data_IF_845836100778
#
_entry.id   IF_845836100778
#
_cell.length_a   1.000
_cell.length_b   1.000
_cell.length_c   1.000
_cell.angle_alpha   90.00
_cell.angle_beta   90.00
_cell.angle_gamma   90.00
#
_symmetry.space_group_name_H-M   'P 1'
#
loop_
_entity.id
_entity.type
_entity.pdbx_description
1 polymer ?
#
# COMPACT_ATOMS: atom_id res chain seq x y z
N UNK A 1 4.35 -30.88 -12.46
CA UNK A 1 3.93 -29.92 -11.03
C UNK A 1 3.65 -30.83 -10.08
N UNK A 2 4.43 -30.18 -8.71
CA UNK A 2 3.63 -30.41 -7.53
C UNK A 2 2.26 -30.58 -7.39
N UNK A 3 1.47 -31.41 -7.18
CA UNK A 3 0.15 -31.64 -7.01
C UNK A 3 -0.37 -30.81 -6.21
N UNK A 4 -0.22 -30.18 -5.19
CA UNK A 4 -0.70 -28.79 -4.67
C UNK A 4 -0.67 -27.64 -5.57
N UNK A 5 0.27 -27.63 -6.73
CA UNK A 5 0.07 -26.47 -7.45
C UNK A 5 -0.85 -26.35 -7.87
N UNK A 6 -0.91 -27.88 -8.70
CA UNK A 6 -1.87 -27.89 -9.93
C UNK A 6 -3.66 -27.52 -9.37
N UNK A 7 -3.39 -27.87 -7.96
CA UNK A 7 -4.78 -27.69 -7.29
C UNK A 7 -5.36 -26.27 -7.01
N UNK A 8 -3.90 -25.47 -6.33
CA UNK A 8 -4.03 -24.16 -6.36
C UNK A 8 -4.72 -23.10 -7.94
N UNK A 9 -3.92 -23.43 -9.10
CA UNK A 9 -4.54 -23.06 -10.19
C UNK A 9 -5.86 -23.53 -10.80
N UNK A 10 -6.48 -24.55 -10.12
CA UNK A 10 -8.13 -25.49 -10.78
C UNK A 10 -8.58 -24.43 -9.92
N UNK A 11 -8.33 -24.37 -8.68
CA UNK A 11 -9.55 -23.66 -7.90
C UNK A 11 -9.25 -22.12 -8.73
N UNK A 12 -8.19 -21.23 -8.79
CA UNK A 12 -8.15 -20.14 -9.73
C UNK A 12 -9.29 -20.10 -10.95
N UNK A 13 -9.74 -21.42 -11.65
CA UNK A 13 -10.46 -21.47 -12.90
C UNK A 13 -9.41 -21.62 -13.80
N UNK A 14 -8.01 -22.24 -13.29
CA UNK A 14 -7.48 -23.29 -14.99
C UNK A 14 -6.24 -22.18 -15.15
N UNK A 15 -5.15 -22.79 -15.72
CA UNK A 15 -3.96 -22.21 -16.30
C UNK A 15 -4.40 -20.72 -17.27
N UNK A 16 -5.35 -20.51 -18.11
CA UNK A 16 -5.68 -19.85 -18.50
C UNK A 16 -6.25 -18.20 -18.09
N UNK A 17 -6.69 -18.68 -16.65
CA UNK A 17 -7.25 -17.61 -15.84
C UNK A 17 -5.75 -17.29 -14.96
N UNK A 18 -5.19 -18.02 -14.75
CA UNK A 18 -4.14 -17.45 -13.80
C UNK A 18 -3.36 -16.95 -14.75
N UNK A 19 -2.94 -17.07 -16.18
CA UNK A 19 -1.70 -16.55 -16.99
C UNK A 19 -2.84 -14.68 -17.08
N UNK A 20 -4.17 -14.93 -17.48
CA UNK A 20 -4.50 -13.60 -17.50
C UNK A 20 -4.94 -12.77 -16.38
N UNK A 21 -3.87 -13.39 -15.09
CA UNK A 21 -3.79 -12.24 -13.62
C UNK A 21 -1.89 -11.78 -13.89
N UNK A 22 -1.23 -12.38 -14.28
CA UNK A 22 -0.12 -11.91 -14.41
C UNK A 22 0.48 -10.57 -15.35
N UNK A 23 1.49 -10.23 -15.35
CA UNK A 23 1.88 -9.37 -15.87
C UNK A 23 2.59 -9.72 -17.28
N UNK A 24 3.49 -10.79 -17.29
CA UNK A 24 4.03 -11.64 -18.34
C UNK A 24 2.89 -12.53 -18.55
N UNK A 25 2.55 -12.95 -19.39
CA UNK A 25 1.45 -14.48 -19.29
C UNK A 25 2.62 -16.02 -19.90
N UNK A 26 2.93 -15.44 -20.36
CA UNK A 26 4.67 -16.57 -20.59
C UNK A 26 5.34 -16.85 -18.97
N UNK A 27 5.46 -16.37 -18.09
CA UNK A 27 6.07 -16.40 -17.20
C UNK A 27 5.59 -17.60 -16.23
N UNK A 28 6.22 -18.00 -15.63
CA UNK A 28 6.55 -19.39 -14.91
C UNK A 28 5.94 -19.33 -13.47
N UNK A 29 5.06 -20.17 -12.90
CA UNK A 29 4.95 -20.34 -11.00
C UNK A 29 6.07 -20.98 -10.77
N UNK A 30 6.15 -21.60 -10.81
CA UNK A 30 7.44 -22.68 -10.47
C UNK A 30 8.69 -22.27 -11.12
N UNK A 31 10.14 -21.18 -10.59
CA UNK A 31 11.47 -21.35 -11.18
C UNK A 31 12.25 -22.47 -11.31
N UNK A 32 13.63 -21.98 -11.71
CA UNK A 32 14.53 -22.78 -11.53
C UNK A 32 14.62 -23.25 -10.33
N UNK A 33 15.49 -24.65 -10.13
CA UNK A 33 15.77 -25.19 -8.76
C UNK A 33 14.20 -25.29 -7.52
N UNK A 34 13.29 -25.15 -7.86
CA UNK A 34 11.92 -24.92 -7.37
C UNK A 34 11.59 -23.65 -6.70
N UNK A 35 11.99 -22.63 -6.90
CA UNK A 35 11.85 -21.58 -6.27
C UNK A 35 10.40 -21.59 -6.81
N UNK A 36 9.33 -20.55 -5.73
CA UNK A 36 8.08 -19.96 -6.04
C UNK A 36 8.34 -18.43 -6.63
N UNK A 37 8.07 -18.68 -7.59
CA UNK A 37 7.74 -17.08 -8.47
C UNK A 37 6.57 -16.49 -7.68
N UNK A 38 6.62 -14.74 -7.39
CA UNK A 38 5.44 -13.67 -6.80
C UNK A 38 4.55 -13.95 -7.20
N UNK A 39 4.30 -14.50 -8.45
CA UNK A 39 2.33 -15.09 -8.91
C UNK A 39 2.04 -16.09 -8.23
N UNK A 40 3.01 -17.02 -7.65
CA UNK A 40 2.74 -18.24 -7.02
C UNK A 40 2.68 -18.25 -5.88
N UNK A 41 3.18 -17.05 -4.97
CA UNK A 41 3.37 -16.14 -3.38
C UNK A 41 1.95 -16.13 -3.58
N UNK A 42 1.31 -15.20 -4.33
CA UNK A 42 -0.06 -14.54 -4.38
C UNK A 42 -0.95 -15.32 -4.58
N UNK A 43 -0.93 -16.41 -5.34
CA UNK A 43 -2.01 -17.11 -5.77
C UNK A 43 -2.39 -18.10 -4.36
N UNK A 44 -1.36 -18.50 -3.86
CA UNK A 44 -1.57 -19.42 -2.08
C UNK A 44 -1.91 -18.08 -1.13
N UNK A 45 -1.77 -16.59 -1.29
CA UNK A 45 -2.28 -15.86 0.16
C UNK A 45 -3.76 -15.40 -0.39
N UNK A 46 -3.95 -15.51 -2.15
CA UNK A 46 -5.44 -14.45 -2.50
C UNK A 46 -5.54 -15.15 -3.10
N UNK A 47 -5.27 -16.53 -3.31
CA UNK A 47 -5.98 -17.37 -4.98
C UNK A 47 -6.08 -16.36 -5.69
N UNK A 48 -5.30 -15.57 -6.20
CA UNK A 48 -4.69 -14.60 -7.79
C UNK A 48 -3.34 -14.79 -7.97
N UNK A 49 -3.09 -14.88 -9.38
CA UNK A 49 -1.57 -14.75 -10.09
C UNK A 49 -1.63 -13.58 -10.40
N UNK A 50 -1.34 -12.88 -9.42
CA UNK A 50 -1.17 -11.16 -9.70
C UNK A 50 0.06 -10.79 -9.46
N UNK A 51 1.53 -10.17 -10.25
CA UNK A 51 2.77 -10.03 -10.22
C UNK A 51 3.67 -9.27 -9.26
N UNK A 52 2.61 -8.77 -8.57
CA UNK A 52 3.38 -7.20 -7.98
C UNK A 52 2.42 -7.78 -6.47
N UNK A 53 3.10 -6.45 -5.48
CA UNK A 53 2.81 -6.82 -4.16
C UNK A 53 2.34 -5.14 -3.22
N UNK A 54 1.99 -4.20 -4.43
CA UNK A 54 1.31 -3.14 -4.44
C UNK A 54 -0.45 -3.01 -4.59
N UNK A 55 -0.86 -2.42 -4.58
CA UNK A 55 -2.33 -2.27 -4.72
C UNK A 55 -2.66 -2.18 -5.63
N UNK A 56 -3.82 -2.33 -6.05
CA UNK A 56 -4.60 -1.84 -7.92
C UNK A 56 -3.79 -2.86 -8.76
N UNK A 57 -3.69 -1.78 -9.63
CA UNK A 57 -2.84 -1.73 -10.98
C UNK A 57 -2.19 -0.36 -11.49
N UNK A 58 -1.26 -0.61 -12.12
CA UNK A 58 -0.47 0.61 -12.60
C UNK A 58 -0.43 0.67 -13.87
N UNK A 59 -0.70 2.05 -14.24
CA UNK A 59 -0.49 2.02 -15.72
C UNK A 59 1.12 2.35 -16.17
N UNK A 60 1.78 1.63 -16.96
CA UNK A 60 3.18 2.19 -17.29
C UNK A 60 3.50 3.01 -18.50
N UNK A 61 2.02 3.33 -19.07
CA UNK A 61 2.32 3.78 -20.64
C UNK A 61 2.58 2.51 -21.36
N UNK A 62 2.35 3.06 -22.69
CA UNK A 62 2.48 2.02 -24.10
C UNK A 62 2.05 0.87 -23.97
N UNK A 63 0.82 0.51 -23.38
CA UNK A 63 -0.20 -0.56 -23.28
C UNK A 63 0.09 -1.47 -22.51
N UNK A 64 1.39 -1.32 -21.16
CA UNK A 64 1.80 -2.21 -20.20
C UNK A 64 0.99 -1.42 -18.76
N UNK A 65 0.24 -2.95 -18.36
CA UNK A 65 -0.26 -2.60 -17.72
C UNK A 65 0.44 -3.54 -15.92
N UNK A 66 0.76 -3.24 -15.19
CA UNK A 66 1.23 -3.51 -13.93
C UNK A 66 0.53 -4.22 -13.02
N UNK A 67 0.45 -5.68 -12.49
CA UNK A 67 -0.92 -5.93 -11.51
C UNK A 67 -0.68 -6.02 -10.47
N UNK A 68 -1.15 -5.50 -9.04
CA UNK A 68 -0.75 -6.01 -7.83
C UNK A 68 -1.86 -6.38 -7.26
N UNK A 69 -2.46 -6.47 -6.41
CA UNK A 69 -3.54 -7.11 -5.18
C UNK A 69 -4.25 -6.61 -5.32
N UNK A 70 -5.54 -6.68 -5.69
CA UNK A 70 -6.70 -6.52 -6.21
C UNK A 70 -7.45 -5.56 -5.15
N UNK A 71 -8.43 -4.44 -4.99
CA UNK A 71 -8.45 -3.97 -4.14
C UNK A 71 -10.00 -4.49 -3.67
N UNK A 72 -10.75 -5.05 -4.03
CA UNK A 72 -11.80 -5.98 -4.13
C UNK A 72 -11.47 -7.26 -3.33
N UNK A 73 -10.34 -7.76 -2.91
CA UNK A 73 -9.84 -9.34 -2.71
C UNK A 73 -9.51 -9.05 -1.16
N UNK A 74 -10.49 -9.67 -0.12
CA UNK A 74 -10.13 -9.34 1.19
C UNK A 74 -9.10 -10.53 1.17
N UNK A 75 -7.76 -9.63 1.82
CA UNK A 75 -6.95 -10.31 2.39
C UNK A 75 -6.70 -11.12 3.53
N UNK A 76 -6.87 -12.15 3.87
CA UNK A 76 -6.92 -12.80 4.88
C UNK A 76 -5.94 -13.34 5.85
N UNK A 77 -4.22 -12.64 4.87
CA UNK A 77 -3.26 -13.19 5.72
C UNK A 77 -2.11 -12.20 4.76
N UNK A 78 -1.15 -11.24 5.57
CA UNK A 78 -0.63 -10.48 4.69
C UNK A 78 0.65 -11.13 4.40
N UNK A 79 1.65 -9.88 3.52
CA UNK A 79 2.34 -10.52 3.15
C UNK A 79 3.78 -9.27 3.09
N UNK A 80 4.63 -9.77 3.43
CA UNK A 80 6.01 -8.58 3.72
C UNK A 80 6.90 -8.84 3.31
N UNK A 81 8.02 -8.51 2.19
CA UNK A 81 9.08 -8.55 1.73
C UNK A 81 10.60 -7.71 2.42
N UNK A 82 11.38 -9.14 2.50
CA UNK A 82 12.85 -7.91 2.66
C UNK A 82 12.88 -7.20 1.69
N UNK A 83 12.84 -7.17 0.24
CA UNK A 83 12.70 -5.89 -0.83
C UNK A 83 11.95 -4.88 -0.70
N UNK A 84 11.49 -4.78 0.12
CA UNK A 84 10.51 -3.74 0.93
C UNK A 84 11.81 -2.30 1.71
N UNK A 85 12.01 -3.16 2.92
CA UNK A 85 13.13 -2.59 3.28
C UNK A 85 14.39 -2.32 2.45
N UNK A 86 15.02 -3.28 1.59
CA UNK A 86 16.09 -2.92 0.17
C UNK A 86 15.47 -1.63 -0.48
N UNK A 87 14.69 -1.02 -0.30
CA UNK A 87 13.53 0.08 -1.67
C UNK A 87 13.51 -0.45 -2.71
N UNK A 88 13.43 -2.21 -3.04
CA UNK A 88 13.16 -2.28 -4.26
C UNK A 88 11.63 -2.47 -4.32
N UNK A 89 11.10 -2.69 -3.60
CA UNK A 89 9.85 -2.87 -4.14
C UNK A 89 8.72 -2.26 -2.85
N UNK A 90 7.35 -1.58 -3.35
CA UNK A 90 6.79 -0.86 -1.90
C UNK A 90 5.35 -2.08 -2.20
N UNK A 91 5.55 -2.60 -0.42
CA UNK A 91 4.00 -3.24 -0.66
C UNK A 91 3.00 -2.74 -0.06
N UNK A 92 1.82 -3.19 -1.16
CA UNK A 92 0.61 -2.68 -0.27
C UNK A 92 0.23 -2.69 0.37
N UNK A 93 -0.98 -1.36 1.11
CA UNK A 93 -1.71 -1.31 2.09
C UNK A 93 -2.65 -2.65 2.57
N UNK A 94 -2.92 -3.38 1.39
CA UNK A 94 -3.65 -4.75 1.82
C UNK A 94 -2.84 -5.96 2.33
N UNK A 95 -1.74 -5.60 1.74
CA UNK A 95 -0.86 -6.78 2.43
C UNK A 95 -0.04 -6.00 3.87
N UNK A 96 -0.15 -5.13 4.28
CA UNK A 96 0.50 -4.07 5.45
C UNK A 96 -1.12 -4.48 6.77
N UNK A 97 -2.02 -4.29 5.83
CA UNK A 97 -2.86 -4.24 7.09
C UNK A 97 -4.27 -5.39 6.63
N UNK A 98 -3.71 -6.97 6.84
CA UNK A 98 -4.50 -8.52 6.77
C UNK A 98 -6.11 -8.63 7.54
N UNK A 99 -6.81 -8.82 7.35
CA UNK A 99 -8.12 -9.04 8.42
C UNK A 99 -7.55 -9.92 9.37
N UNK A 100 -6.69 -10.66 9.49
CA UNK A 100 -5.99 -11.62 10.38
C UNK A 100 -4.57 -11.55 10.95
N UNK A 101 -4.10 -10.85 12.32
CA UNK A 101 -2.80 -10.52 12.36
C UNK A 101 -1.61 -11.92 12.50
N UNK A 102 -1.86 -11.99 11.14
CA UNK A 102 -0.77 -12.54 10.42
C UNK A 102 0.06 -12.54 9.26
N UNK A 103 0.92 -12.19 9.27
CA UNK A 103 1.95 -12.06 7.96
C UNK A 103 3.29 -13.18 7.39
N UNK A 104 2.86 -13.51 6.07
CA UNK A 104 4.49 -14.18 5.73
C UNK A 104 5.12 -13.17 5.58
N UNK A 105 6.58 -13.03 5.56
CA UNK A 105 7.69 -12.80 5.61
C UNK A 105 8.80 -13.03 4.68
N UNK A 106 8.62 -12.87 3.40
CA UNK A 106 9.32 -13.30 2.08
C UNK A 106 10.93 -12.97 2.08
N UNK A 107 11.85 -13.82 2.23
CA UNK A 107 13.30 -13.39 1.96
C UNK A 107 13.39 -13.84 0.91
N UNK A 108 14.66 -13.84 0.28
CA UNK A 108 15.16 -14.56 -1.15
C UNK A 108 15.22 -16.18 -0.86
N UNK A 109 15.11 -16.71 -0.32
CA UNK A 109 15.52 -18.19 0.42
C UNK A 109 14.52 -18.66 0.92
N UNK A 110 13.89 -18.15 2.31
CA UNK A 110 13.02 -18.24 3.03
C UNK A 110 11.49 -17.57 3.46
N UNK A 111 10.98 -18.47 3.67
CA UNK A 111 9.17 -17.51 4.72
C UNK A 111 9.25 -17.47 5.96
N UNK A 112 8.72 -16.94 6.81
CA UNK A 112 8.55 -16.74 7.79
C UNK A 112 7.45 -16.07 8.65
N UNK A 113 6.72 -16.95 9.12
CA UNK A 113 5.50 -16.39 9.54
C UNK A 113 5.42 -15.65 10.89
N UNK A 114 5.27 -14.48 10.64
CA UNK A 114 4.91 -13.20 11.56
C UNK A 114 3.40 -13.29 12.29
N UNK A 115 3.55 -13.72 13.87
CA UNK A 115 2.13 -13.03 13.97
C UNK A 115 1.69 -12.47 15.48
N UNK A 116 0.59 -11.67 15.27
CA UNK A 116 0.65 -11.05 17.07
C UNK A 116 -0.58 -11.54 17.51
N UNK A 117 -0.98 -11.55 19.15
CA UNK A 117 -1.98 -11.43 19.36
C UNK A 117 -3.05 -10.30 19.67
N UNK A 118 -2.34 -9.23 19.36
CA UNK A 118 -3.60 -8.02 19.25
C UNK A 118 -3.89 -7.68 17.91
N UNK A 119 -5.21 -7.73 17.72
CA UNK A 119 -5.91 -7.63 16.65
C UNK A 119 -5.60 -6.21 15.97
N UNK A 120 -5.48 -5.70 17.12
CA UNK A 120 -5.02 -3.95 16.76
C UNK A 120 -4.28 -3.43 16.43
N UNK A 121 -3.03 -4.85 15.81
CA UNK A 121 -2.03 -4.03 14.90
C UNK A 121 -2.14 -4.00 13.35
N UNK A 122 -3.53 -4.77 13.45
CA UNK A 122 -4.03 -4.87 11.53
C UNK A 122 -4.33 -3.54 11.36
N UNK A 123 -4.95 -2.73 12.33
CA UNK A 123 -5.37 -1.71 12.28
C UNK A 123 -4.76 -0.62 11.23
N UNK A 124 -5.46 0.15 10.22
CA UNK A 124 -4.50 1.54 9.22
C UNK A 124 -4.73 2.58 10.44
N UNK A 125 -3.54 3.01 10.33
CA UNK A 125 -3.61 4.31 10.95
C UNK A 125 -4.42 5.43 10.06
N UNK A 126 -5.66 6.76 10.55
CA UNK A 126 -6.48 6.61 10.19
C UNK A 126 -6.05 8.19 9.28
N UNK A 127 -4.13 8.40 9.50
CA UNK A 127 -3.76 9.61 8.56
C UNK A 127 -3.57 8.80 7.34
N UNK A 128 -3.00 7.42 7.76
CA UNK A 128 -2.61 6.91 6.55
C UNK A 128 -3.76 6.66 5.69
N UNK A 129 -4.78 5.91 6.09
CA UNK A 129 -5.96 6.05 4.87
C UNK A 129 -6.29 7.45 4.31
N UNK A 130 -6.39 8.49 5.70
CA UNK A 130 -6.70 9.51 4.69
C UNK A 130 -5.39 10.21 3.67
N UNK A 131 -4.20 9.96 3.84
CA UNK A 131 -3.12 10.21 2.87
C UNK A 131 -3.58 9.55 1.72
N UNK A 132 -3.64 8.41 1.44
CA UNK A 132 -4.21 7.37 0.16
C UNK A 132 -5.37 7.79 -0.12
N UNK A 133 -6.44 8.12 0.68
CA UNK A 133 -7.16 8.68 -0.23
C UNK A 133 -7.42 10.22 -0.99
N UNK A 134 -6.50 11.04 -0.26
CA UNK A 134 -6.06 12.21 -0.77
C UNK A 134 -5.23 12.22 -1.88
N UNK A 135 -3.73 11.54 -1.79
CA UNK A 135 -3.14 10.68 -3.06
C UNK A 135 -4.31 10.15 -4.47
N UNK A 136 -5.11 9.38 -4.10
CA UNK A 136 -6.04 8.99 -5.49
C UNK A 136 -6.57 9.84 -5.67
N UNK A 137 -7.19 10.86 -4.71
CA UNK A 137 -8.67 11.98 -5.58
C UNK A 137 -7.24 13.01 -6.13
N UNK A 138 -6.08 13.14 -5.93
CA UNK A 138 -4.97 14.04 -6.63
C UNK A 138 -4.55 13.59 -7.85
N UNK A 139 -4.22 12.17 -7.73
CA UNK A 139 -4.29 11.68 -9.16
C UNK A 139 -5.06 11.40 -10.05
N UNK A 140 -6.05 11.87 -9.69
CA UNK A 140 -7.59 11.72 -10.74
C UNK A 140 -7.91 12.87 -11.07
N UNK A 141 -7.38 13.89 -10.44
CA UNK A 141 -7.69 15.24 -11.07
C UNK A 141 -6.22 16.32 -11.07
N UNK A 142 -5.24 15.52 -11.35
CA UNK A 142 -3.87 16.30 -11.75
C UNK A 142 -4.09 16.54 -13.06
N UNK A 143 -3.09 17.42 -13.86
CA UNK A 143 -2.85 17.15 -15.23
C UNK A 143 -1.40 16.11 -15.02
N UNK A 144 -1.50 15.64 -16.59
CA UNK A 144 -0.40 14.60 -16.89
C UNK A 144 1.21 15.30 -16.39
N UNK A 145 1.09 16.49 -15.89
CA UNK A 145 2.37 17.12 -14.96
C UNK A 145 2.48 16.68 -13.61
N UNK A 146 1.62 16.00 -12.89
CA UNK A 146 1.25 15.79 -11.94
C UNK A 146 1.26 17.51 -10.87
N UNK A 147 0.57 17.99 -11.50
CA UNK A 147 -0.08 19.62 -10.87
C UNK A 147 -1.40 19.47 -11.00
N UNK A 148 -1.95 20.22 -9.63
CA UNK A 148 -3.04 20.54 -9.54
C UNK A 148 -3.54 21.96 -9.61
N UNK A 149 -4.84 22.40 -10.34
CA UNK A 149 -5.14 23.48 -10.58
C UNK A 149 -6.21 24.11 -9.19
N UNK A 150 -6.26 25.26 -8.87
CA UNK A 150 -7.31 26.21 -7.57
C UNK A 150 -8.60 25.33 -8.03
N UNK A 151 -9.11 25.34 -9.64
CA UNK A 151 -10.32 25.27 -9.71
C UNK A 151 -10.63 23.41 -9.83
N UNK A 152 -9.43 22.69 -9.64
CA UNK A 152 -9.86 21.11 -9.07
C UNK A 152 -10.11 21.22 -8.05
N UNK A 153 -9.48 22.09 -6.92
CA UNK A 153 -9.43 21.40 -5.58
C UNK A 153 -10.65 21.47 -5.03
N UNK A 154 -11.81 22.02 -5.95
CA UNK A 154 -13.16 21.53 -5.09
C UNK A 154 -13.68 20.38 -5.28
N UNK A 155 -13.15 19.45 -6.37
CA UNK A 155 -13.64 17.94 -6.71
C UNK A 155 -11.86 16.92 -5.83
N UNK A 156 -10.75 17.55 -5.28
CA UNK A 156 -10.34 16.68 -4.54
C UNK A 156 -10.74 16.97 -2.70
N UNK A 157 -11.39 18.20 -2.67
CA UNK A 157 -12.66 18.43 -1.09
C UNK A 157 -13.27 17.41 -0.93
N UNK A 158 -13.92 16.83 -2.00
CA UNK A 158 -15.29 15.77 -2.26
C UNK A 158 -14.83 14.45 -2.00
N UNK A 159 -13.98 14.13 -1.15
CA UNK A 159 -13.32 12.93 -0.84
C UNK A 159 -14.46 12.13 0.01
N UNK A 160 -15.07 11.25 -0.21
CA UNK A 160 -15.45 10.28 0.71
C UNK A 160 -15.64 9.67 2.09
N UNK A 161 -15.28 10.67 2.83
CA UNK A 161 -15.12 10.32 4.16
C UNK A 161 -15.83 10.69 5.07
N UNK A 162 -16.75 10.07 6.31
CA UNK A 162 -17.76 9.63 6.95
C UNK A 162 -18.47 10.90 7.35
N UNK A 163 -19.66 11.18 6.85
CA UNK A 163 -20.76 12.63 6.89
C UNK A 163 -20.18 13.57 8.00
N UNK A 164 -19.55 12.94 9.38
CA UNK A 164 -19.44 13.32 10.64
C UNK A 164 -18.10 14.03 10.34
N UNK A 165 -17.02 13.56 9.73
CA UNK A 165 -15.80 14.16 9.29
C UNK A 165 -15.59 15.52 8.11
N UNK A 166 -16.83 15.31 7.88
CA UNK A 166 -16.75 16.13 5.99
C UNK A 166 -17.43 17.67 6.51
N UNK A 167 -18.26 17.88 7.41
CA UNK A 167 -18.73 19.07 8.11
C UNK A 167 -17.77 19.70 8.78
N UNK A 168 -17.40 19.41 9.82
CA UNK A 168 -16.13 20.19 10.57
C UNK A 168 -15.09 20.59 9.51
N UNK A 169 -14.31 19.33 8.96
CA UNK A 169 -13.01 19.49 7.96
C UNK A 169 -13.65 20.30 6.90
N UNK A 170 -14.21 20.46 6.43
CA UNK A 170 -14.18 21.29 4.88
C UNK A 170 -14.60 22.67 5.52
N UNK A 171 -15.44 22.89 6.49
CA UNK A 171 -15.18 24.09 7.59
C UNK A 171 -13.64 24.80 8.00
N UNK A 172 -12.77 23.78 8.72
CA UNK A 172 -11.06 23.99 8.98
C UNK A 172 -10.55 24.13 7.50
N UNK A 173 -10.45 23.70 6.86
CA UNK A 173 -9.55 23.79 5.51
C UNK A 173 -9.78 24.65 5.15
N UNK A 174 -11.16 25.05 4.43
CA UNK A 174 -11.94 26.25 3.63
C UNK A 174 -10.98 27.49 4.45
N UNK A 175 -10.84 27.74 5.83
CA UNK A 175 -10.72 28.62 7.02
C UNK A 175 -9.21 28.54 6.89
N UNK A 176 -8.78 27.67 6.89
CA UNK A 176 -6.81 27.66 7.14
C UNK A 176 -6.29 27.84 5.90
N UNK A 177 -7.42 27.64 4.26
CA UNK A 177 -6.61 28.14 3.13
C UNK A 177 -6.93 29.34 3.07
N UNK A 178 -8.28 30.04 3.55
CA UNK A 178 -8.25 31.57 3.61
C UNK A 178 -7.56 32.33 4.47
N UNK A 179 -6.71 31.75 5.82
CA UNK A 179 -5.94 32.55 6.73
C UNK A 179 -4.56 31.98 6.17
N UNK A 180 -4.10 31.65 5.11
CA UNK A 180 -2.49 31.21 5.36
C UNK A 180 -2.23 31.10 3.47
N UNK A 181 -1.94 32.12 2.92
CA UNK A 181 -1.08 32.25 1.71
C UNK A 181 -1.56 31.22 0.74
N UNK A 182 -1.96 30.68 -0.09
CA UNK A 182 -2.29 30.02 -1.36
C UNK A 182 -2.93 30.51 -1.99
N UNK A 183 -2.51 31.35 -2.77
CA UNK A 183 -2.70 32.10 -3.78
C UNK A 183 -2.17 32.85 -4.69
N UNK A 184 -0.49 33.14 -4.44
CA UNK A 184 0.31 34.66 -4.99
C UNK A 184 0.85 33.66 -6.54
N UNK A 185 -0.25 32.10 -6.72
CA UNK A 185 0.59 30.93 -7.59
C UNK A 185 -1.04 30.33 -8.27
N UNK A 186 -1.48 30.07 -9.33
CA UNK A 186 -2.46 29.08 -9.81
C UNK A 186 -2.31 27.57 -9.82
N UNK A 187 -1.13 27.37 -8.83
CA UNK A 187 -0.36 25.68 -9.26
C UNK A 187 -0.62 25.65 -7.71
N UNK A 188 -1.23 24.37 -7.46
CA UNK A 188 -0.81 23.67 -5.64
C UNK A 188 -0.07 22.33 -6.11
N UNK A 189 1.14 22.06 -5.17
CA UNK A 189 2.11 20.88 -5.03
C UNK A 189 0.92 19.93 -4.07
N UNK A 190 1.23 18.30 -4.31
CA UNK A 190 0.79 17.59 -3.44
C UNK A 190 1.46 17.73 -1.94
N UNK A 191 2.45 17.91 -1.45
CA UNK A 191 2.93 17.85 -0.42
C UNK A 191 2.39 18.92 0.42
N UNK A 192 2.15 19.94 -0.21
CA UNK A 192 0.98 21.12 0.55
C UNK A 192 0.11 20.58 0.38
N UNK A 193 -0.76 20.58 -0.45
CA UNK A 193 -2.09 19.94 -0.09
C UNK A 193 -2.48 18.90 1.11
N UNK A 194 -1.51 17.91 0.52
CA UNK A 194 -2.25 17.24 1.95
C UNK A 194 -1.34 17.66 3.20
N UNK A 195 -0.12 18.35 3.38
CA UNK A 195 0.02 18.86 4.95
C UNK A 195 -1.02 19.95 5.24
N UNK A 196 -1.63 20.80 4.49
CA UNK A 196 -2.98 21.46 5.10
C UNK A 196 -3.94 20.56 5.25
N UNK A 197 -4.36 19.64 4.52
CA UNK A 197 -5.80 18.73 4.64
C UNK A 197 -5.32 17.59 6.20
N UNK A 198 -4.12 17.60 6.20
CA UNK A 198 -3.93 16.48 7.44
C UNK A 198 -4.43 17.26 8.56
N UNK A 199 -3.57 18.44 8.35
CA UNK A 199 -3.49 19.53 9.69
C UNK A 199 -5.11 20.19 10.44
N UNK A 200 -5.45 20.29 8.82
CA UNK A 200 -6.72 20.61 9.96
C UNK A 200 -8.06 19.50 9.99
N UNK A 201 -7.55 18.15 9.53
CA UNK A 201 -8.53 17.01 9.84
C UNK A 201 -7.99 16.52 11.81
N UNK A 202 -6.56 16.77 11.90
CA UNK A 202 -6.19 16.21 12.84
C UNK A 202 -6.17 16.90 14.25
N UNK A 203 -5.35 18.11 13.91
CA UNK A 203 -5.15 19.12 14.35
C UNK A 203 -3.81 19.14 14.26
N UNK A 204 -2.98 19.98 15.02
CA UNK A 204 -1.02 19.86 14.47
C UNK A 204 -0.79 19.15 15.52
N UNK A 205 -0.99 18.89 16.74
CA UNK A 205 -0.54 18.10 17.76
C UNK A 205 -0.80 17.01 17.91
N UNK A 206 -2.20 16.28 17.22
CA UNK A 206 -2.68 14.69 16.89
C UNK A 206 -1.88 14.58 15.97
N UNK A 207 -1.57 15.13 15.05
CA UNK A 207 -0.72 15.18 13.88
C UNK A 207 0.89 14.35 13.76
N UNK A 208 1.12 15.34 14.85
CA UNK A 208 2.31 14.86 15.28
C UNK A 208 2.60 13.65 15.89
N UNK A 209 1.84 13.19 17.12
CA UNK A 209 1.41 11.99 17.92
C UNK A 209 1.35 10.73 16.66
N UNK A 210 0.56 11.05 16.19
CA UNK A 210 0.16 9.66 14.95
C UNK A 210 1.10 9.78 13.75
N UNK A 211 1.99 10.53 12.86
CA UNK A 211 2.88 10.39 12.79
C UNK A 211 4.60 10.17 13.41
N UNK A 212 4.76 10.70 14.28
CA UNK A 212 5.51 9.87 15.52
C UNK A 212 5.20 8.19 15.59
N UNK A 213 3.91 7.99 15.47
CA UNK A 213 3.76 6.83 16.16
C UNK A 213 4.07 5.69 14.18
N UNK A 214 3.75 6.48 13.30
CA UNK A 214 4.40 6.10 11.98
C UNK A 214 6.00 5.94 11.73
N UNK A 215 6.53 6.83 12.77
CA UNK A 215 8.45 7.16 12.45
C UNK A 215 8.87 6.29 13.38
N UNK A 216 8.47 5.67 14.42
CA UNK A 216 8.80 4.73 14.93
C UNK A 216 9.69 3.56 14.22
N UNK A 217 11.05 3.40 14.33
CA UNK A 217 12.13 2.54 13.24
C UNK A 217 11.13 1.29 13.54
N UNK A 218 10.75 0.72 12.21
CA UNK A 218 11.06 -0.28 11.55
C UNK A 218 11.55 -1.66 12.45
N UNK A 219 11.20 -2.17 13.51
CA UNK A 219 11.61 -3.14 14.36
C UNK A 219 13.54 -3.11 14.72
N UNK A 220 13.86 -3.19 13.24
CA UNK A 220 14.73 -3.11 12.71
C UNK A 220 16.22 -2.38 13.51
N UNK A 221 15.69 -1.22 14.27
CA UNK A 221 16.24 -0.53 15.60
C UNK A 221 16.65 -0.99 16.76
N UNK A 222 15.71 -1.59 16.77
CA UNK A 222 15.62 -2.90 18.32
C UNK A 222 16.93 -4.02 17.55
N UNK A 223 16.62 -4.87 17.00
CA UNK A 223 17.34 -5.39 16.36
C UNK A 223 19.15 -5.83 16.08
N UNK A 224 19.78 -4.19 16.10
CA UNK A 224 20.88 -4.03 16.18
C UNK A 224 22.04 -4.30 17.21
N UNK A 225 21.19 -3.90 18.64
CA UNK A 225 21.70 -3.69 19.76
C UNK A 225 21.63 -5.36 20.22
N UNK A 226 20.58 -6.20 20.01
CA UNK A 226 20.33 -7.90 21.00
C UNK A 226 21.20 -9.04 19.73
N UNK A 227 21.46 -8.69 18.40
CA UNK A 227 21.81 -9.32 17.84
C UNK A 227 22.73 -9.83 17.08
N UNK A 228 24.13 -9.10 18.07
CA UNK A 228 25.69 -9.03 17.34
C UNK A 228 26.23 -9.89 18.40
N UNK A 229 26.05 -11.68 18.03
CA UNK A 229 26.75 -12.56 18.93
C UNK A 229 26.83 -13.32 17.72
N UNK A 230 28.65 -13.96 18.30
CA UNK A 230 29.96 -13.72 17.07
C UNK A 230 29.43 -15.47 16.42
N UNK A 231 29.37 -15.22 15.17
CA UNK A 231 29.18 -16.89 14.71
C UNK A 231 30.22 -16.78 13.33
N UNK A 232 31.60 -16.23 13.78
CA UNK A 232 32.57 -16.76 12.90
C UNK A 232 33.41 -18.05 13.60
N UNK A 233 32.77 -19.06 13.53
CA UNK A 233 34.04 -20.73 13.48
C UNK A 233 33.33 -21.57 12.31
#
# INVERSE_FOLDING_TARGET
MPSRVLSLILTRGGPAVCRSDMDDPSSVLVGMFGHCSQELVNLCLLGRCVSNVFDGEESMGGGMMLRGVPVEVPVVVGYITELEALRYVTVGSQYKNPLLPFWVIGSPNHYTLLYSRNINCVKRNPVSVVKDKLKDAFDANCTDEGIATVEQMDKMIAIDLPDELVCELARAVVVAMVKKEALEGSIVLYDTFQSIFCKALFGESKLEELETSLSRPSAYSLYEEEFMMPYWK
#
